data_IF_596385157697
#
_entry.id   IF_596385157697
#
_cell.length_a   1.000
_cell.length_b   1.000
_cell.length_c   1.000
_cell.angle_alpha   90.00
_cell.angle_beta   90.00
_cell.angle_gamma   90.00
#
_symmetry.space_group_name_H-M   'P 1'
#
loop_
_entity.id
_entity.type
_entity.pdbx_description
1 polymer ?
#
# COMPACT_ATOMS: atom_id res chain seq x y z
N UNK A 1 25.70 -26.75 16.30
CA UNK A 1 24.45 -26.30 15.77
C UNK A 1 24.10 -27.54 14.39
N UNK A 2 22.83 -28.51 14.99
CA UNK A 2 22.36 -29.62 14.11
C UNK A 2 21.74 -28.81 12.94
N UNK A 3 22.10 -29.91 12.10
CA UNK A 3 21.44 -29.66 10.69
C UNK A 3 19.82 -29.56 10.50
N UNK A 4 19.53 -30.49 11.18
CA UNK A 4 17.93 -29.61 11.67
C UNK A 4 17.39 -28.64 12.47
N UNK A 5 18.21 -27.97 13.21
CA UNK A 5 18.54 -26.15 13.81
C UNK A 5 18.60 -25.64 12.64
N UNK A 6 19.54 -25.99 11.63
CA UNK A 6 19.73 -25.07 10.57
C UNK A 6 18.67 -24.73 9.52
N UNK A 7 18.14 -26.14 9.06
CA UNK A 7 16.64 -25.82 8.05
C UNK A 7 16.01 -25.36 8.83
N UNK A 8 15.38 -25.27 10.03
CA UNK A 8 14.30 -24.49 10.67
C UNK A 8 14.96 -23.06 10.70
N UNK A 9 15.96 -22.43 10.65
CA UNK A 9 16.27 -21.39 10.85
C UNK A 9 15.97 -20.38 9.74
N UNK A 10 16.39 -21.59 8.44
CA UNK A 10 16.46 -21.26 6.89
C UNK A 10 15.13 -21.27 6.75
N UNK A 11 14.18 -21.77 6.61
CA UNK A 11 12.54 -22.00 6.76
C UNK A 11 11.63 -20.67 7.35
N UNK A 12 11.93 -20.35 8.88
CA UNK A 12 11.96 -19.09 9.34
C UNK A 12 11.98 -17.93 8.95
N UNK A 13 13.73 -17.96 7.88
CA UNK A 13 14.22 -16.78 7.60
C UNK A 13 13.17 -16.37 5.90
N UNK A 14 12.91 -17.40 5.67
CA UNK A 14 12.32 -17.30 4.29
C UNK A 14 10.71 -17.14 4.55
N UNK A 15 10.25 -17.58 5.50
CA UNK A 15 8.88 -17.22 5.61
C UNK A 15 8.82 -15.44 6.11
N UNK A 16 9.53 -14.99 7.03
CA UNK A 16 9.77 -13.92 8.04
C UNK A 16 9.83 -13.12 6.22
N UNK A 17 11.05 -13.42 5.62
CA UNK A 17 11.21 -12.48 4.51
C UNK A 17 9.53 -12.51 2.93
N UNK A 18 9.08 -13.43 3.44
CA UNK A 18 7.93 -13.55 2.43
C UNK A 18 6.50 -12.69 3.03
N UNK A 19 6.41 -13.01 4.08
CA UNK A 19 5.90 -12.27 5.16
C UNK A 19 6.05 -10.52 4.84
N UNK A 20 7.12 -9.89 4.98
CA UNK A 20 7.40 -8.78 4.41
C UNK A 20 7.22 -8.22 3.26
N UNK A 21 7.73 -9.01 1.79
CA UNK A 21 7.64 -8.70 1.11
C UNK A 21 5.80 -8.64 0.87
N UNK A 22 4.88 -9.47 1.13
CA UNK A 22 3.41 -9.11 1.32
C UNK A 22 2.71 -8.49 1.58
N UNK A 23 3.25 -7.66 2.83
CA UNK A 23 2.56 -6.85 3.58
C UNK A 23 3.27 -5.55 2.72
N UNK A 24 4.35 -5.07 2.56
CA UNK A 24 4.66 -4.23 1.40
C UNK A 24 3.51 -3.88 0.12
N UNK A 25 3.46 -5.25 -0.44
CA UNK A 25 3.02 -5.31 -1.76
C UNK A 25 1.50 -4.85 -1.63
N UNK A 26 0.97 -5.37 0.18
CA UNK A 26 -0.47 -4.97 0.15
C UNK A 26 -0.87 -3.00 0.42
N UNK A 27 0.35 -2.92 1.35
CA UNK A 27 0.37 -1.48 1.79
C UNK A 27 0.57 -0.74 -0.04
N UNK A 28 1.33 -0.89 -1.16
CA UNK A 28 1.53 -0.14 -1.81
C UNK A 28 0.54 -0.38 -3.20
N UNK A 29 0.02 -1.57 -2.75
CA UNK A 29 -1.62 -1.93 -3.81
C UNK A 29 -2.56 -0.67 -3.32
N UNK A 30 -2.83 -0.81 -1.74
CA UNK A 30 -3.78 -0.41 -1.74
C UNK A 30 -3.51 1.31 -1.66
N UNK A 31 -2.37 1.91 -1.40
CA UNK A 31 -1.93 3.09 -2.12
C UNK A 31 -1.86 3.23 -3.35
N UNK A 32 -1.48 2.77 -4.25
CA UNK A 32 -2.41 3.02 -5.74
C UNK A 32 -3.48 2.71 -5.75
N UNK A 33 -4.06 1.74 -5.31
CA UNK A 33 -5.81 1.72 -5.47
C UNK A 33 -6.36 3.26 -5.34
N UNK A 34 -6.10 3.86 -3.97
CA UNK A 34 -6.66 5.21 -3.72
C UNK A 34 -6.25 6.03 -4.80
N UNK A 35 -4.97 6.44 -4.80
CA UNK A 35 -4.42 7.24 -5.82
C UNK A 35 -5.01 7.44 -7.49
N UNK A 36 -5.21 6.08 -7.82
CA UNK A 36 -6.47 5.24 -9.01
C UNK A 36 -7.51 6.09 -8.46
N UNK A 37 -8.57 5.98 -7.85
CA UNK A 37 -9.57 6.57 -6.97
C UNK A 37 -9.62 8.30 -6.77
N UNK A 38 -9.10 8.90 -6.42
CA UNK A 38 -9.13 10.27 -6.50
C UNK A 38 -8.53 10.57 -7.95
N UNK A 39 -7.73 9.95 -8.88
CA UNK A 39 -7.50 10.51 -10.02
C UNK A 39 -8.72 10.33 -10.63
N UNK A 40 -9.59 9.11 -10.29
CA UNK A 40 -10.99 9.58 -11.55
C UNK A 40 -12.31 10.21 -10.76
N UNK A 41 -11.89 10.17 -9.38
CA UNK A 41 -12.94 11.16 -9.16
C UNK A 41 -12.79 12.65 -9.75
N UNK A 42 -11.77 13.03 -9.50
CA UNK A 42 -11.16 14.74 -10.00
C UNK A 42 -11.76 14.68 -11.07
N UNK A 43 -11.27 13.80 -12.43
CA UNK A 43 -11.72 13.67 -13.62
C UNK A 43 -13.09 13.92 -13.95
N UNK A 44 -13.54 13.33 -12.95
CA UNK A 44 -15.30 13.68 -12.83
C UNK A 44 -15.84 14.72 -12.66
N UNK A 45 -14.76 16.05 -12.11
CA UNK A 45 -15.49 17.20 -11.59
C UNK A 45 -16.05 16.88 -10.09
N UNK A 46 -15.66 16.18 -9.46
CA UNK A 46 -16.17 16.14 -8.04
C UNK A 46 -15.14 16.78 -7.03
N UNK A 47 -16.24 17.65 -5.90
CA UNK A 47 -15.40 18.61 -5.50
C UNK A 47 -14.03 18.32 -5.02
N UNK A 48 -13.61 18.67 -4.63
CA UNK A 48 -12.15 18.34 -3.89
C UNK A 48 -11.42 18.40 -2.38
N UNK A 49 -12.77 19.31 -1.75
CA UNK A 49 -13.13 19.15 -0.36
C UNK A 49 -13.88 17.54 -0.14
N UNK A 50 -14.84 17.20 -0.94
CA UNK A 50 -15.38 15.47 -0.54
C UNK A 50 -14.37 15.08 -1.12
N UNK A 51 -13.54 14.63 -2.09
CA UNK A 51 -12.30 14.01 -2.01
C UNK A 51 -11.67 13.35 -0.75
N UNK A 52 -11.10 14.80 -0.17
CA UNK A 52 -10.66 14.66 0.77
C UNK A 52 -11.09 14.38 2.11
N UNK A 53 -12.47 14.65 2.11
CA UNK A 53 -13.18 13.86 3.27
C UNK A 53 -13.37 12.23 3.28
N UNK A 54 -13.53 11.89 2.26
CA UNK A 54 -13.80 10.43 1.68
C UNK A 54 -12.45 9.50 1.57
N UNK A 55 -11.24 10.52 1.30
CA UNK A 55 -10.28 9.53 1.14
C UNK A 55 -8.98 9.62 2.01
N UNK A 56 -9.32 10.54 3.35
CA UNK A 56 -8.62 11.13 4.40
C UNK A 56 -7.12 11.91 3.57
N UNK A 57 -7.27 12.13 2.67
CA UNK A 57 -5.73 12.76 1.63
C UNK A 57 -6.33 14.15 1.93
N UNK A 58 -5.13 15.24 1.81
CA UNK A 58 -4.86 16.37 2.06
C UNK A 58 -5.33 16.74 0.75
N UNK A 59 -6.26 18.13 0.45
CA UNK A 59 -6.68 18.83 -0.46
C UNK A 59 -5.17 18.97 -1.60
N UNK A 60 -3.64 19.23 -0.77
CA UNK A 60 -2.46 18.90 -1.38
C UNK A 60 -2.37 17.97 -2.30
N UNK A 61 -2.45 16.84 -1.57
CA UNK A 61 -2.05 15.48 -1.82
C UNK A 61 -3.12 15.55 -3.05
N UNK A 62 -3.91 15.91 -2.89
CA UNK A 62 -5.46 15.75 -3.83
C UNK A 62 -4.90 16.45 -5.19
N UNK A 63 -4.34 17.64 -5.04
CA UNK A 63 -3.91 18.33 -6.19
C UNK A 63 -2.83 18.44 -6.96
N UNK A 64 -1.91 17.47 -6.49
CA UNK A 64 -0.42 17.01 -6.57
C UNK A 64 -0.41 15.55 -7.63
N UNK A 65 -1.92 15.35 -7.50
CA UNK A 65 -2.21 13.77 -8.27
C UNK A 65 -2.67 14.32 -9.56
N UNK A 66 -1.87 13.47 -10.90
CA UNK A 66 -2.14 14.02 -12.20
C UNK A 66 -3.79 14.15 -13.07
#
# INVERSE_FOLDING_TARGET
MNEYEQRLKIHRDNLATLSYARNEARIEGRDEANKKIVITLKKNNIDIALIAEATGLTIEEINALP
#
